data_IF_928654193065
#
_entry.id   IF_928654193065
#
_cell.length_a   1.000
_cell.length_b   1.000
_cell.length_c   1.000
_cell.angle_alpha   90.00
_cell.angle_beta   90.00
_cell.angle_gamma   90.00
#
_symmetry.space_group_name_H-M   'P 1'
#
loop_
_entity.id
_entity.type
_entity.pdbx_description
1 polymer ?
#
# COMPACT_ATOMS: atom_id res chain seq x y z
N UNK A 1 14.16 23.98 1.39
CA UNK A 1 14.08 23.77 0.63
C UNK A 1 15.59 22.84 0.21
N UNK A 2 15.32 21.26 -0.10
CA UNK A 2 16.16 20.37 -0.54
C UNK A 2 16.43 19.94 -2.22
N UNK A 3 17.13 19.66 -2.67
CA UNK A 3 17.45 18.88 -3.55
C UNK A 3 18.36 17.21 -3.21
N UNK A 4 17.95 16.62 -3.86
CA UNK A 4 18.29 15.22 -3.17
C UNK A 4 18.82 14.41 -4.29
N UNK A 5 19.87 13.75 -4.90
CA UNK A 5 19.98 12.50 -6.05
C UNK A 5 20.04 10.99 -5.27
N UNK A 6 19.21 10.45 -5.64
CA UNK A 6 18.88 8.96 -4.96
C UNK A 6 19.01 7.49 -6.08
N UNK A 7 20.61 7.01 -5.34
CA UNK A 7 20.26 5.92 -6.54
C UNK A 7 20.14 4.44 -5.45
N UNK A 8 19.39 3.54 -5.86
CA UNK A 8 18.89 2.57 -4.95
C UNK A 8 18.85 1.22 -6.07
N UNK A 9 19.09 0.44 -5.46
CA UNK A 9 19.62 -1.08 -6.08
C UNK A 9 18.82 -2.06 -5.45
N UNK A 10 17.85 -2.30 -5.91
CA UNK A 10 17.06 -3.07 -4.84
C UNK A 10 17.40 -4.86 -6.26
N UNK A 11 17.92 -5.44 -5.50
CA UNK A 11 18.10 -6.90 -5.31
C UNK A 11 17.18 -8.43 -4.33
N UNK A 12 16.40 -8.82 -4.99
CA UNK A 12 15.39 -10.12 -4.71
C UNK A 12 16.35 -11.44 -4.51
N UNK A 13 15.92 -11.96 -3.47
CA UNK A 13 16.57 -13.29 -3.10
C UNK A 13 14.93 -14.28 -3.32
N UNK A 14 15.17 -15.68 -3.98
CA UNK A 14 14.13 -16.23 -4.13
C UNK A 14 13.52 -16.93 -2.74
N UNK A 15 13.00 -16.01 -1.43
CA UNK A 15 12.49 -16.48 -0.55
C UNK A 15 11.15 -16.13 -0.23
N UNK A 16 10.48 -15.95 -1.40
CA UNK A 16 9.25 -14.64 -1.68
C UNK A 16 8.42 -15.77 -0.69
N UNK A 17 8.12 -17.25 -0.93
CA UNK A 17 6.99 -17.80 -0.42
C UNK A 17 7.40 -18.73 0.89
N UNK A 18 8.71 -17.95 1.72
CA UNK A 18 9.43 -18.46 3.09
C UNK A 18 8.59 -17.72 3.86
N UNK A 19 8.41 -16.10 3.58
CA UNK A 19 8.01 -15.26 4.48
C UNK A 19 6.17 -15.35 4.31
N UNK A 20 6.25 -15.25 2.94
CA UNK A 20 4.05 -15.39 2.49
C UNK A 20 4.03 -16.56 2.64
N UNK A 21 3.56 -17.22 3.51
CA UNK A 21 3.12 -18.89 3.86
C UNK A 21 1.78 -18.89 3.54
N UNK A 22 0.85 -18.03 3.64
CA UNK A 22 -0.47 -17.86 2.93
C UNK A 22 -0.47 -17.88 1.17
N UNK A 23 0.02 -16.75 0.66
CA UNK A 23 0.54 -16.97 -1.03
C UNK A 23 0.81 -18.31 -1.39
N UNK A 24 2.09 -18.94 -0.38
CA UNK A 24 2.34 -20.10 -0.58
C UNK A 24 1.03 -21.45 -1.08
N UNK A 25 0.20 -21.11 0.50
CA UNK A 25 -0.87 -22.17 0.42
C UNK A 25 -1.74 -22.09 -0.54
N UNK A 26 -2.28 -20.68 -1.09
CA UNK A 26 -3.02 -20.20 -2.19
C UNK A 26 -2.92 -21.15 -3.32
N UNK A 27 -1.37 -20.30 -3.62
CA UNK A 27 -0.65 -21.20 -5.07
C UNK A 27 -0.54 -22.80 -5.09
N UNK A 28 -0.84 -23.38 -3.96
CA UNK A 28 -0.43 -24.68 -3.55
C UNK A 28 -2.36 -25.79 -3.84
N UNK A 29 -3.06 -25.04 -3.37
CA UNK A 29 -4.34 -24.88 -3.42
C UNK A 29 -4.49 -25.12 -5.25
N UNK A 30 -4.05 -24.21 -5.61
CA UNK A 30 -4.39 -23.67 -7.02
C UNK A 30 -3.71 -24.90 -8.03
N UNK A 31 -2.34 -24.94 -7.59
CA UNK A 31 -1.51 -26.30 -8.39
C UNK A 31 -2.87 -27.16 -8.44
N UNK A 32 -2.86 -27.91 -7.27
CA UNK A 32 -3.92 -29.00 -6.78
C UNK A 32 -5.04 -29.35 -7.97
N UNK A 33 -5.79 -27.91 -7.90
CA UNK A 33 -6.67 -27.94 -8.28
C UNK A 33 -6.66 -28.10 -9.90
N UNK A 34 -5.98 -27.51 -10.24
CA UNK A 34 -5.24 -27.59 -11.78
C UNK A 34 -4.67 -29.18 -12.50
N UNK A 35 -3.87 -29.92 -11.26
CA UNK A 35 -3.33 -31.07 -11.43
C UNK A 35 -4.50 -31.80 -11.92
N UNK A 36 -5.83 -31.75 -10.73
CA UNK A 36 -6.98 -32.42 -11.29
C UNK A 36 -7.73 -32.22 -12.77
N UNK A 37 -7.74 -31.35 -13.19
CA UNK A 37 -7.96 -31.19 -14.62
C UNK A 37 -6.79 -31.19 -15.61
N UNK A 38 -5.56 -31.34 -15.50
CA UNK A 38 -4.17 -31.16 -16.46
C UNK A 38 -3.27 -32.35 -16.14
N UNK A 39 -3.36 -33.54 -15.73
CA UNK A 39 -2.33 -34.07 -14.83
C UNK A 39 -1.42 -34.19 -15.59
N UNK A 40 -1.33 -34.38 -17.22
CA UNK A 40 0.17 -33.97 -17.73
C UNK A 40 1.15 -32.93 -16.92
N UNK A 41 0.63 -31.73 -16.80
CA UNK A 41 0.99 -30.19 -16.02
C UNK A 41 1.80 -30.91 -14.59
N UNK A 42 1.47 -32.06 -13.85
CA UNK A 42 1.89 -32.27 -12.79
C UNK A 42 3.21 -33.05 -13.30
N UNK A 43 3.36 -33.68 -14.11
CA UNK A 43 3.96 -34.72 -14.50
C UNK A 43 5.78 -33.59 -15.01
N UNK A 44 5.30 -32.71 -15.87
CA UNK A 44 6.30 -31.59 -16.28
C UNK A 44 6.94 -30.60 -14.79
N UNK A 45 5.75 -30.49 -14.15
CA UNK A 45 6.62 -29.72 -13.14
C UNK A 45 7.54 -30.92 -12.11
N UNK A 46 6.94 -32.21 -12.27
CA UNK A 46 8.12 -33.50 -11.53
C UNK A 46 9.50 -33.96 -12.22
N UNK A 47 9.17 -33.65 -13.34
CA UNK A 47 10.29 -34.03 -14.48
C UNK A 47 11.16 -32.83 -14.38
N UNK A 48 11.13 -31.32 -14.14
CA UNK A 48 11.60 -30.20 -14.32
C UNK A 48 11.46 -29.63 -15.97
N UNK A 49 10.40 -30.14 -16.73
CA UNK A 49 10.14 -29.76 -17.73
C UNK A 49 9.69 -27.98 -17.98
N UNK A 50 8.29 -28.01 -16.47
CA UNK A 50 7.99 -26.92 -16.49
C UNK A 50 8.25 -26.26 -15.34
N UNK A 51 8.27 -24.98 -15.26
CA UNK A 51 8.53 -24.53 -13.48
C UNK A 51 7.32 -24.05 -12.99
N UNK A 52 7.54 -23.81 -11.74
CA UNK A 52 6.13 -23.05 -10.92
C UNK A 52 6.00 -21.88 -11.75
N UNK A 53 6.63 -20.88 -12.10
CA UNK A 53 6.12 -19.18 -12.35
C UNK A 53 5.54 -19.61 -13.75
N UNK A 54 6.24 -20.68 -14.55
CA UNK A 54 5.26 -21.17 -15.78
C UNK A 54 4.04 -21.78 -15.74
N UNK A 55 4.16 -22.72 -14.85
CA UNK A 55 2.86 -23.23 -14.55
C UNK A 55 2.26 -22.15 -14.65
N UNK A 56 1.94 -21.13 -13.60
CA UNK A 56 1.23 -20.16 -12.90
C UNK A 56 0.91 -19.56 -13.68
N UNK A 57 1.74 -19.20 -15.00
CA UNK A 57 1.42 -18.39 -16.62
C UNK A 57 0.56 -19.31 -17.16
N UNK A 58 0.46 -20.34 -17.30
CA UNK A 58 -0.48 -21.43 -18.27
C UNK A 58 -1.94 -21.18 -17.26
N UNK A 59 -2.14 -21.31 -15.87
CA UNK A 59 -3.19 -21.61 -15.30
C UNK A 59 -4.30 -20.56 -15.38
N UNK A 60 -3.50 -19.24 -14.93
CA UNK A 60 -3.78 -17.78 -15.26
C UNK A 60 -4.77 -17.40 -16.68
N UNK A 61 -4.14 -17.81 -17.58
CA UNK A 61 -4.34 -17.64 -19.16
C UNK A 61 -4.81 -19.05 -19.79
N UNK A 62 -5.17 -19.56 -19.10
CA UNK A 62 -6.42 -20.66 -19.32
C UNK A 62 -7.82 -20.85 -19.60
N UNK A 63 -8.76 -20.33 -20.15
CA UNK A 63 -9.94 -20.32 -20.37
C UNK A 63 -10.48 -21.47 -19.96
N UNK A 64 -9.97 -22.78 -20.84
CA UNK A 64 -10.59 -24.26 -20.39
C UNK A 64 -10.44 -24.16 -19.01
N UNK A 65 -9.43 -24.07 -18.00
CA UNK A 65 -9.56 -24.66 -17.01
C UNK A 65 -10.84 -23.63 -16.11
N UNK A 66 -10.70 -22.05 -16.58
CA UNK A 66 -11.92 -21.15 -15.75
C UNK A 66 -12.94 -21.69 -16.00
N UNK A 67 -13.68 -22.09 -17.04
CA UNK A 67 -15.25 -22.59 -17.63
C UNK A 67 -15.32 -23.87 -16.55
N UNK A 68 -14.44 -24.82 -15.89
CA UNK A 68 -14.68 -25.55 -15.23
C UNK A 68 -14.65 -25.24 -13.90
N UNK A 69 -14.50 -24.30 -13.25
CA UNK A 69 -14.12 -24.13 -11.80
C UNK A 69 -15.80 -23.40 -11.50
N UNK A 70 -16.28 -23.74 -9.90
CA UNK A 70 -17.17 -23.15 -9.50
C UNK A 70 -16.58 -21.55 -8.54
N UNK A 71 -17.92 -20.87 -8.23
CA UNK A 71 -17.58 -19.95 -7.52
C UNK A 71 -16.30 -19.41 -6.44
N UNK A 72 -16.21 -20.34 -5.75
CA UNK A 72 -15.23 -20.48 -4.85
C UNK A 72 -13.64 -20.93 -5.02
N UNK A 73 -13.97 -21.29 -6.46
CA UNK A 73 -12.26 -22.08 -6.74
C UNK A 73 -12.37 -20.61 -7.97
N UNK A 74 -13.03 -19.89 -8.71
CA UNK A 74 -12.86 -18.77 -9.21
C UNK A 74 -12.46 -17.62 -8.45
N UNK A 75 -12.75 -17.38 -6.85
CA UNK A 75 -12.39 -16.93 -6.27
C UNK A 75 -10.54 -17.05 -5.47
N UNK A 76 -10.72 -18.39 -5.32
CA UNK A 76 -9.11 -18.62 -4.99
C UNK A 76 -8.28 -18.83 -6.31
N UNK A 77 -8.77 -18.87 -7.50
CA UNK A 77 -8.11 -18.39 -8.38
C UNK A 77 -7.53 -16.92 -8.68
N UNK A 78 -8.70 -15.73 -8.30
CA UNK A 78 -8.16 -14.65 -8.64
C UNK A 78 -7.84 -14.05 -7.48
N UNK A 79 -7.43 -14.50 -6.55
CA UNK A 79 -6.65 -14.72 -5.20
C UNK A 79 -5.31 -15.00 -5.56
N UNK A 80 -5.25 -15.77 -6.34
CA UNK A 80 -3.75 -16.61 -6.49
C UNK A 80 -3.37 -15.48 -7.74
N UNK A 81 -3.90 -15.27 -8.21
CA UNK A 81 -4.06 -14.16 -9.79
C UNK A 81 -2.82 -12.75 -8.88
N UNK A 82 -3.64 -12.23 -7.83
CA UNK A 82 -3.60 -11.25 -6.98
C UNK A 82 -2.01 -11.02 -6.22
N UNK A 83 -2.20 -12.62 -5.47
CA UNK A 83 -0.46 -12.82 -4.96
C UNK A 83 0.52 -12.86 -6.06
N UNK A 84 0.73 -13.54 -7.03
CA UNK A 84 1.25 -13.25 -7.99
C UNK A 84 1.80 -11.76 -8.78
N UNK A 85 1.15 -10.54 -8.95
CA UNK A 85 1.16 -9.68 -8.89
C UNK A 85 2.01 -8.90 -7.37
N UNK A 86 1.76 -9.75 -6.67
CA UNK A 86 1.95 -8.77 -5.26
C UNK A 86 3.79 -9.52 -5.11
N UNK A 87 3.75 -10.75 -5.96
CA UNK A 87 5.37 -11.25 -5.66
C UNK A 87 6.15 -10.55 -6.51
N UNK A 88 5.52 -10.59 -8.09
CA UNK A 88 6.46 -9.96 -8.99
C UNK A 88 6.83 -8.16 -8.64
N UNK A 89 5.76 -7.48 -7.99
CA UNK A 89 6.29 -6.25 -7.92
C UNK A 89 7.45 -6.31 -6.10
N UNK A 90 7.34 -7.39 -5.63
CA UNK A 90 8.23 -7.23 -4.42
C UNK A 90 9.77 -7.88 -4.69
N UNK A 91 9.35 -8.82 -5.81
CA UNK A 91 10.46 -9.62 -5.90
C UNK A 91 11.47 -9.26 -7.27
N UNK A 92 10.35 -7.73 -7.77
CA UNK A 92 11.69 -7.20 -8.72
C UNK A 92 13.04 -6.67 -8.54
N UNK A 93 13.96 -6.99 -9.38
CA UNK A 93 15.45 -6.72 -9.15
C UNK A 93 15.09 -5.42 -9.84
N UNK A 94 15.17 -4.06 -9.72
CA UNK A 94 15.14 -2.91 -10.40
C UNK A 94 16.06 -1.68 -9.61
N UNK A 95 16.62 -1.22 -10.51
CA UNK A 95 17.47 0.12 -10.33
C UNK A 95 16.23 1.10 -10.23
N UNK A 96 16.31 2.24 -9.08
CA UNK A 96 15.56 3.49 -9.34
C UNK A 96 16.99 4.86 -9.30
N UNK A 97 17.51 5.55 -10.58
CA UNK A 97 17.95 6.64 -10.47
C UNK A 97 16.77 7.93 -9.97
N UNK A 98 16.80 8.76 -9.16
CA UNK A 98 16.04 9.67 -9.04
C UNK A 98 16.43 11.19 -8.51
N UNK A 99 15.79 11.87 -9.48
CA UNK A 99 16.20 13.85 -8.67
C UNK A 99 14.78 13.96 -7.70
N UNK A 100 14.89 14.49 -6.62
CA UNK A 100 14.48 14.81 -5.50
C UNK A 100 14.35 16.00 -5.30
N UNK A 101 13.06 16.86 -5.21
CA UNK A 101 12.55 18.11 -4.81
C UNK A 101 12.20 18.04 -4.19
N UNK A 102 12.21 18.52 -2.48
CA UNK A 102 11.46 18.93 -1.44
C UNK A 102 11.28 19.90 -1.22
N UNK A 103 10.10 20.35 -0.17
CA UNK A 103 9.84 21.88 0.04
C UNK A 103 9.27 21.79 1.35
N UNK A 104 10.15 22.31 2.06
CA UNK A 104 9.27 21.92 3.70
C UNK A 104 9.03 23.52 4.46
N UNK A 105 7.69 24.24 4.21
CA UNK A 105 7.39 24.96 5.24
C UNK A 105 7.14 24.70 6.87
N UNK A 106 7.52 25.21 8.09
CA UNK A 106 6.93 24.85 9.15
C UNK A 106 6.85 25.94 10.40
N UNK A 107 5.82 25.98 10.56
CA UNK A 107 5.65 26.79 11.73
C UNK A 107 5.23 26.16 13.06
N UNK A 108 5.80 24.87 13.17
CA UNK A 108 5.49 24.16 14.34
C UNK A 108 6.68 24.25 15.06
N UNK A 109 6.38 24.38 16.47
CA UNK A 109 7.42 24.59 17.64
C UNK A 109 7.90 25.93 17.61
N UNK A 110 7.22 27.29 17.00
CA UNK A 110 7.72 28.74 16.84
C UNK A 110 6.82 29.51 17.58
N UNK A 111 7.07 29.83 18.63
CA UNK A 111 6.78 31.00 19.56
C UNK A 111 5.48 31.85 19.03
N UNK A 112 5.46 32.46 17.59
CA UNK A 112 5.20 33.01 16.98
C UNK A 112 4.16 33.33 17.00
N UNK A 113 3.66 31.53 16.18
CA UNK A 113 2.57 31.31 16.00
C UNK A 113 1.49 29.98 16.73
N UNK A 114 0.33 30.50 17.40
CA UNK A 114 0.03 30.25 18.45
C UNK A 114 -1.18 28.75 17.69
N UNK A 115 -1.52 29.32 16.03
CA UNK A 115 -1.95 27.98 15.34
C UNK A 115 -1.24 27.37 14.06
N UNK A 116 -0.31 26.83 14.55
CA UNK A 116 1.16 26.99 13.56
C UNK A 116 0.53 26.11 12.17
N UNK A 117 0.91 26.08 10.99
CA UNK A 117 0.86 25.46 9.61
C UNK A 117 1.91 24.85 9.35
N UNK A 118 1.69 23.42 8.95
CA UNK A 118 3.29 22.77 7.91
C UNK A 118 2.71 22.70 6.65
N UNK A 119 3.50 23.04 6.02
CA UNK A 119 3.45 22.19 4.81
C UNK A 119 4.96 21.45 3.95
N UNK A 120 4.68 20.14 3.45
CA UNK A 120 5.93 19.30 2.64
C UNK A 120 5.15 18.94 1.44
N UNK A 121 5.92 19.71 0.20
CA UNK A 121 6.06 19.55 -1.07
C UNK A 121 7.07 18.75 -1.53
N UNK A 122 6.77 17.68 -2.03
CA UNK A 122 7.46 16.29 -2.59
C UNK A 122 7.17 16.18 -3.54
N UNK A 123 8.54 16.47 -4.88
CA UNK A 123 8.57 15.30 -6.09
C UNK A 123 9.86 14.93 -6.36
N UNK A 124 9.67 13.36 -7.18
CA UNK A 124 10.56 13.04 -7.78
C UNK A 124 9.92 12.20 -8.90
N UNK A 125 10.85 12.51 -9.82
CA UNK A 125 11.74 12.01 -11.09
C UNK A 125 12.42 10.94 -11.02
N UNK A 126 12.09 9.95 -11.91
CA UNK A 126 12.86 8.58 -11.44
C UNK A 126 13.11 8.09 -13.18
N UNK A 127 14.32 7.48 -13.71
CA UNK A 127 14.91 6.84 -14.57
C UNK A 127 14.80 7.45 -16.07
N UNK A 128 14.92 9.41 -16.03
CA UNK A 128 14.52 10.30 -17.09
C UNK A 128 16.37 9.91 -17.43
N UNK A 129 17.25 10.14 -16.59
CA UNK A 129 18.85 9.81 -16.92
C UNK A 129 19.55 9.08 -17.74
N UNK A 130 18.72 7.86 -17.05
CA UNK A 130 18.97 6.05 -17.25
C UNK A 130 18.24 6.19 -18.89
N UNK A 131 16.80 6.60 -19.02
CA UNK A 131 16.46 6.29 -20.48
C UNK A 131 17.58 7.00 -21.96
N UNK A 132 18.29 7.88 -21.09
CA UNK A 132 18.95 8.66 -22.35
C UNK A 132 19.55 8.11 -22.93
N UNK A 133 20.44 7.17 -22.27
CA UNK A 133 21.58 5.93 -22.54
C UNK A 133 20.98 5.10 -23.49
N UNK A 134 21.72 4.73 -25.24
CA UNK A 134 21.25 3.56 -25.79
C UNK A 134 21.18 2.16 -24.73
N UNK A 135 19.74 2.23 -24.82
CA UNK A 135 19.55 0.42 -24.11
C UNK A 135 19.04 -0.85 -25.04
N UNK A 136 19.58 -2.09 -24.86
CA UNK A 136 18.75 -2.45 -25.20
C UNK A 136 17.73 -3.54 -24.40
N UNK A 137 16.43 -4.07 -25.34
CA UNK A 137 15.51 -4.42 -24.62
C UNK A 137 15.86 -6.06 -24.10
N UNK A 138 15.88 -6.40 -22.98
CA UNK A 138 15.83 -7.68 -22.47
C UNK A 138 14.65 -8.34 -22.96
N UNK A 139 14.70 -9.14 -23.89
CA UNK A 139 13.53 -10.38 -24.32
C UNK A 139 13.80 -11.76 -23.60
N UNK A 140 14.53 -12.00 -23.05
CA UNK A 140 14.88 -13.37 -22.40
C UNK A 140 14.08 -13.75 -21.41
N UNK A 141 13.57 -13.07 -20.69
CA UNK A 141 12.03 -13.48 -19.60
C UNK A 141 11.17 -12.38 -19.81
N UNK A 142 10.40 -12.14 -20.72
CA UNK A 142 8.82 -11.23 -20.51
C UNK A 142 8.88 -11.96 -19.17
N UNK A 143 8.37 -11.08 -17.69
CA UNK A 143 7.64 -11.35 -16.73
C UNK A 143 6.22 -11.74 -17.07
N UNK A 144 5.14 -12.13 -16.12
CA UNK A 144 3.94 -12.87 -16.25
C UNK A 144 3.27 -11.12 -17.01
N UNK A 145 3.78 -9.81 -16.83
CA UNK A 145 2.99 -9.17 -16.84
C UNK A 145 3.70 -7.62 -18.35
N UNK A 146 5.14 -8.36 -18.27
CA UNK A 146 6.17 -6.90 -18.90
C UNK A 146 6.73 -7.62 -20.09
N UNK A 147 6.51 -7.14 -21.28
CA UNK A 147 7.15 -7.66 -22.44
C UNK A 147 8.18 -6.67 -22.61
N UNK A 148 9.70 -6.94 -22.41
CA UNK A 148 10.85 -6.04 -23.38
C UNK A 148 10.95 -4.55 -22.21
N UNK A 149 11.10 -5.00 -21.29
CA UNK A 149 11.61 -3.58 -20.45
C UNK A 149 13.70 -3.50 -20.24
N UNK A 150 13.67 -2.04 -20.78
CA UNK A 150 15.16 -2.34 -21.14
C UNK A 150 15.71 -2.06 -19.96
N UNK A 151 17.12 -2.67 -20.03
CA UNK A 151 17.77 -2.61 -18.72
C UNK A 151 19.13 -1.97 -18.92
N UNK A 152 20.14 -2.03 -17.49
CA UNK A 152 21.10 -1.42 -17.99
C UNK A 152 21.79 -2.60 -16.39
N UNK A 153 23.04 -3.10 -17.30
CA UNK A 153 23.31 -3.67 -16.97
C UNK A 153 22.70 -5.50 -16.54
N UNK A 154 22.10 -5.62 -17.48
CA UNK A 154 20.74 -6.58 -17.18
C UNK A 154 19.53 -6.33 -16.31
N UNK A 155 19.95 -5.44 -15.24
CA UNK A 155 18.49 -5.19 -14.53
C UNK A 155 17.47 -3.40 -15.22
N UNK A 156 16.14 -4.05 -14.82
CA UNK A 156 15.61 -3.30 -15.22
C UNK A 156 15.42 -2.08 -14.73
N UNK A 157 15.15 -0.77 -15.01
CA UNK A 157 15.28 0.63 -13.94
C UNK A 157 13.93 1.14 -13.85
N UNK A 158 13.58 1.44 -13.36
CA UNK A 158 11.98 2.23 -12.74
C UNK A 158 12.45 3.57 -13.57
N UNK A 159 11.23 4.02 -14.48
CA UNK A 159 10.50 5.02 -14.79
C UNK A 159 9.25 6.03 -14.38
N UNK A 160 9.38 6.76 -13.53
CA UNK A 160 8.63 7.36 -12.69
C UNK A 160 7.89 9.05 -12.35
N UNK A 161 7.24 9.64 -12.26
CA UNK A 161 6.94 10.66 -11.46
C UNK A 161 5.95 10.81 -10.26
N UNK A 162 6.70 10.62 -9.06
CA UNK A 162 5.59 11.03 -8.09
C UNK A 162 5.38 12.26 -7.05
N UNK A 163 4.59 12.66 -7.08
CA UNK A 163 4.25 13.81 -5.76
C UNK A 163 3.40 13.33 -4.71
N UNK A 164 4.34 14.23 -3.68
CA UNK A 164 3.71 13.54 -2.07
C UNK A 164 3.00 15.34 -1.71
N UNK A 165 1.65 15.66 -1.10
CA UNK A 165 1.78 16.93 -0.33
C UNK A 165 0.69 16.11 0.79
N UNK A 166 2.00 16.82 1.77
CA UNK A 166 1.60 16.49 3.52
C UNK A 166 0.94 18.32 3.93
N UNK A 167 -0.12 18.72 4.28
CA UNK A 167 -0.79 19.96 4.98
C UNK A 167 -1.02 18.97 6.37
N UNK A 168 -0.72 19.98 6.90
CA UNK A 168 -0.64 20.22 8.62
C UNK A 168 -1.59 21.53 9.16
N UNK A 169 -2.87 22.12 9.93
CA UNK A 169 -2.91 22.51 10.47
C UNK A 169 -3.00 22.43 12.01
N UNK A 170 -3.31 23.13 12.85
CA UNK A 170 -3.38 22.68 14.35
C UNK A 170 -4.07 24.34 15.24
N UNK A 171 -5.09 23.65 15.98
CA UNK A 171 -5.60 25.01 16.54
C UNK A 171 -5.41 24.50 18.08
N UNK A 172 -5.18 25.85 18.59
CA UNK A 172 -5.18 26.08 20.12
C UNK A 172 -6.20 26.56 20.72
N UNK A 173 -6.66 25.61 21.77
CA UNK A 173 -8.68 26.01 22.02
C UNK A 173 -7.64 26.22 23.78
N UNK A 174 -8.47 27.48 24.12
CA UNK A 174 -7.97 27.97 25.68
C UNK A 174 -6.18 27.34 25.86
N UNK A 175 -5.46 27.26 26.90
CA UNK A 175 -4.59 26.90 27.15
C UNK A 175 -3.54 25.70 26.84
N UNK A 176 -4.24 24.35 27.21
CA UNK A 176 -4.33 23.03 26.90
C UNK A 176 -4.41 22.22 25.84
N UNK A 177 -5.54 22.54 25.10
CA UNK A 177 -6.51 21.88 24.39
C UNK A 177 -5.72 21.86 22.84
N UNK A 178 -5.35 21.37 22.01
CA UNK A 178 -5.39 21.17 20.59
C UNK A 178 -5.96 20.31 19.35
N UNK A 179 -6.95 21.14 18.33
CA UNK A 179 -7.09 20.11 17.06
C UNK A 179 -6.08 20.14 16.35
N UNK A 180 -5.91 19.30 15.94
CA UNK A 180 -4.21 18.39 14.85
C UNK A 180 -5.58 18.20 13.75
N UNK A 181 -5.06 18.79 11.99
CA UNK A 181 -5.77 18.24 11.16
C UNK A 181 -4.58 18.15 10.58
N UNK A 182 -4.73 17.06 9.36
CA UNK A 182 -3.69 16.42 8.45
C UNK A 182 -4.16 16.26 6.84
N UNK A 183 -3.58 16.39 5.82
CA UNK A 183 -4.56 16.08 4.85
C UNK A 183 -3.04 15.66 3.95
N UNK A 184 -3.00 14.40 3.80
CA UNK A 184 -1.84 13.61 2.98
C UNK A 184 -2.76 13.41 1.49
N UNK A 185 -1.89 13.91 0.41
CA UNK A 185 -2.28 13.32 -0.87
C UNK A 185 -0.82 13.04 -1.54
N UNK A 186 -1.31 11.88 -2.44
CA UNK A 186 0.06 10.64 -2.98
C UNK A 186 -0.23 10.66 -4.10
N UNK A 187 0.70 11.07 -5.32
CA UNK A 187 0.32 10.55 -6.90
C UNK A 187 1.30 10.27 -7.22
N UNK A 188 1.77 8.53 -7.75
CA UNK A 188 2.55 8.57 -8.41
C UNK A 188 2.23 7.78 -9.90
N UNK A 189 3.03 7.92 -10.94
CA UNK A 189 2.69 7.76 -12.26
C UNK A 189 4.07 7.44 -13.23
N UNK A 190 3.68 5.73 -13.33
CA UNK A 190 4.80 5.15 -13.97
C UNK A 190 4.31 5.68 -15.11
N UNK A 191 5.81 5.43 -16.21
CA UNK A 191 5.41 5.81 -17.79
C UNK A 191 6.74 5.03 -18.31
N UNK A 192 6.90 5.18 -19.48
CA UNK A 192 8.19 5.12 -20.49
C UNK A 192 8.17 3.44 -20.09
N UNK A 193 9.86 3.21 -19.58
CA UNK A 193 10.09 1.82 -19.01
C UNK A 193 9.37 1.25 -18.21
N UNK A 194 8.33 1.66 -17.49
CA UNK A 194 7.65 1.26 -16.12
C UNK A 194 6.17 0.99 -16.32
N UNK A 195 5.66 0.03 -16.09
CA UNK A 195 3.69 -0.26 -16.33
C UNK A 195 3.70 0.10 -15.11
N UNK A 196 4.11 -0.19 -13.77
CA UNK A 196 3.54 -0.19 -12.57
C UNK A 196 4.71 0.84 -11.87
N UNK A 197 4.56 1.37 -10.37
CA UNK A 197 5.11 1.91 -9.27
C UNK A 197 5.93 0.86 -8.66
N UNK A 198 7.57 0.92 -8.54
CA UNK A 198 7.94 0.14 -7.69
C UNK A 198 7.60 -0.18 -6.30
N UNK A 199 7.67 -0.95 -5.81
CA UNK A 199 7.01 -1.29 -4.57
C UNK A 199 7.64 -0.80 -3.58
N UNK A 200 8.82 -0.47 -2.99
CA UNK A 200 9.55 0.69 -2.23
C UNK A 200 8.81 2.37 -3.11
N UNK A 201 8.57 2.42 -3.53
CA UNK A 201 7.71 3.95 -4.24
C UNK A 201 6.00 3.95 -4.12
N UNK A 202 5.63 2.70 -3.89
CA UNK A 202 4.19 2.72 -3.82
C UNK A 202 3.55 2.96 -2.59
N UNK A 203 2.48 3.53 -2.37
CA UNK A 203 2.05 3.60 -1.57
C UNK A 203 0.87 2.27 -1.19
N UNK A 204 0.90 2.70 0.17
CA UNK A 204 0.05 1.49 1.34
C UNK A 204 -0.63 2.10 2.28
N UNK A 205 -1.62 1.45 3.18
CA UNK A 205 -2.28 1.98 3.74
C UNK A 205 -2.29 1.41 5.54
N UNK A 206 -2.63 1.99 6.39
CA UNK A 206 -2.53 1.98 7.73
C UNK A 206 -1.56 1.86 8.72
N UNK A 207 -1.48 1.83 9.75
CA UNK A 207 -0.49 1.81 11.41
C UNK A 207 -1.02 2.90 11.72
N UNK A 208 0.25 3.33 12.64
CA UNK A 208 0.10 3.84 13.65
C UNK A 208 -0.15 5.85 13.90
N UNK A 209 0.83 5.97 12.17
CA UNK A 209 1.04 7.35 11.47
C UNK A 209 0.34 7.77 10.25
N UNK A 210 -1.20 6.63 10.37
CA UNK A 210 -1.86 6.31 8.73
C UNK A 210 -3.27 6.25 9.12
N UNK A 211 -3.88 5.40 8.80
CA UNK A 211 -5.13 5.33 9.45
C UNK A 211 -5.12 4.11 10.31
N UNK A 212 -5.03 4.81 11.55
CA UNK A 212 -5.04 3.70 13.01
C UNK A 212 -5.35 2.30 13.10
N UNK A 213 -7.26 2.57 11.84
CA UNK A 213 -7.91 1.13 12.53
C UNK A 213 -7.57 0.14 11.34
N UNK A 214 -6.80 0.18 10.50
CA UNK A 214 -5.78 -0.99 9.84
C UNK A 214 -5.10 -1.14 10.42
N UNK A 215 -3.97 -2.13 10.56
CA UNK A 215 -2.63 -2.40 10.77
C UNK A 215 -1.67 -2.07 9.25
N UNK A 216 -0.85 -1.52 9.71
CA UNK A 216 0.17 -1.32 8.30
C UNK A 216 0.48 -2.51 7.23
N UNK A 217 0.04 -2.12 6.04
CA UNK A 217 -0.10 -2.97 4.67
C UNK A 217 -1.75 -4.10 5.21
N UNK A 218 -2.35 -3.87 6.08
CA UNK A 218 -3.33 -4.70 6.53
C UNK A 218 -4.64 -4.62 6.14
N UNK A 219 -4.70 -4.29 4.59
CA UNK A 219 -5.82 -4.45 3.57
C UNK A 219 -7.06 -3.28 4.13
N UNK A 220 -6.72 -2.28 3.88
CA UNK A 220 -7.28 -0.72 3.62
C UNK A 220 -6.66 -0.63 2.03
N UNK A 221 -7.99 -0.95 0.92
CA UNK A 221 -7.83 -0.59 -0.41
C UNK A 221 -6.90 -1.67 -1.11
N UNK A 222 -6.97 -1.66 -2.47
CA UNK A 222 -6.78 -0.65 -3.07
C UNK A 222 -8.78 -0.25 -3.53
N UNK A 223 -9.27 0.99 -3.73
CA UNK A 223 -11.00 1.02 -3.33
C UNK A 223 -11.58 0.61 -2.63
N UNK A 224 -12.37 -0.16 -3.08
CA UNK A 224 -13.19 -0.87 -2.56
C UNK A 224 -13.03 -2.25 -3.38
N UNK A 225 -11.94 -3.03 -3.37
CA UNK A 225 -12.16 -4.40 -3.84
C UNK A 225 -12.18 -5.64 -3.20
N UNK A 226 -12.62 -6.42 -3.83
CA UNK A 226 -13.10 -7.68 -2.90
C UNK A 226 -12.20 -8.67 -3.22
N UNK A 227 -10.70 -8.03 -2.48
CA UNK A 227 -10.04 -9.24 -2.51
C UNK A 227 -9.79 -9.95 -1.45
N UNK A 228 -9.67 -10.92 -1.40
CA UNK A 228 -9.40 -12.03 -0.11
C UNK A 228 -8.75 -11.60 1.39
N UNK A 229 -9.51 -11.39 2.20
CA UNK A 229 -8.49 -11.00 3.69
C UNK A 229 -7.20 -11.34 4.02
N UNK A 230 -7.17 -12.95 3.21
CA UNK A 230 -5.93 -13.60 3.35
C UNK A 230 -4.85 -13.11 2.40
N UNK A 231 -5.28 -12.50 1.24
CA UNK A 231 -3.75 -12.00 0.57
C UNK A 231 -3.88 -10.41 -0.02
N UNK A 232 -4.82 -10.02 1.20
CA UNK A 232 -4.45 -8.51 1.65
C UNK A 232 -3.74 -7.72 2.20
N UNK A 233 -2.59 -8.40 2.70
CA UNK A 233 -1.61 -8.09 3.28
C UNK A 233 -0.19 -7.69 1.85
N UNK A 234 0.14 -5.97 1.95
CA UNK A 234 0.70 -5.89 0.75
C UNK A 234 0.54 -5.07 -0.42
N UNK A 235 -0.67 -4.80 0.31
CA UNK A 235 -1.89 -4.53 -1.46
C UNK A 235 -1.33 -2.87 -1.48
N UNK A 236 -0.40 -2.73 -2.47
CA UNK A 236 -0.14 -1.34 -2.87
C UNK A 236 -1.55 -0.21 -3.82
N UNK A 237 -0.88 0.78 -3.71
CA UNK A 237 -1.51 1.94 -4.70
C UNK A 237 -0.58 2.93 -5.31
N UNK A 238 -1.09 3.19 -6.50
CA UNK A 238 -0.32 4.84 -7.43
C UNK A 238 -0.49 6.18 -6.67
N UNK A 239 -2.49 6.13 -6.12
CA UNK A 239 -2.61 7.54 -5.21
C UNK A 239 -3.42 7.08 -3.93
N UNK A 240 -2.58 8.09 -3.24
CA UNK A 240 -3.10 7.78 -1.57
C UNK A 240 -3.80 9.25 -1.31
N UNK A 241 -5.05 9.17 -0.69
CA UNK A 241 -5.19 10.08 0.51
C UNK A 241 -5.66 9.59 1.50
N UNK A 242 -5.17 10.53 2.55
CA UNK A 242 -5.21 10.40 4.10
C UNK A 242 -5.92 11.67 4.61
N UNK A 243 -6.75 11.30 5.16
CA UNK A 243 -7.19 13.17 6.15
C UNK A 243 -6.85 12.72 7.39
N UNK A 244 -6.31 13.16 8.67
CA UNK A 244 -6.34 12.67 9.99
C UNK A 244 -6.75 13.99 10.38
N UNK A 245 -7.49 13.53 11.68
CA UNK A 245 -8.28 14.73 12.99
C UNK A 245 -8.07 14.16 13.90
N UNK A 246 -7.38 14.99 15.16
CA UNK A 246 -7.13 14.41 16.21
C UNK A 246 -7.27 15.72 17.19
N UNK A 247 -8.25 15.51 18.72
CA UNK A 247 -8.62 15.80 18.98
C UNK A 247 -7.58 16.47 20.47
N UNK A 248 -6.87 16.50 21.25
CA UNK A 248 -5.82 16.16 22.20
C UNK A 248 -6.38 17.30 23.54
N UNK A 249 -6.09 16.43 24.70
CA UNK A 249 -6.84 16.93 25.87
C UNK A 249 -5.61 16.72 26.66
N UNK A 250 -4.58 17.40 27.19
CA UNK A 250 -4.07 17.09 28.43
C UNK A 250 -4.96 17.41 29.75
N UNK A 251 -4.17 16.17 30.56
CA UNK A 251 -5.37 16.36 31.48
C UNK A 251 -4.23 16.51 32.94
N UNK A 252 -2.63 15.98 32.58
CA UNK A 252 -1.24 16.64 33.60
C UNK A 252 -0.51 17.07 32.62
N UNK A 253 1.03 17.51 33.39
CA UNK A 253 1.88 18.00 32.72
C UNK A 253 2.66 16.76 31.86
N UNK A 254 2.29 15.28 32.22
CA UNK A 254 2.58 13.80 31.75
C UNK A 254 1.75 13.08 30.86
N UNK A 255 0.61 13.00 31.07
CA UNK A 255 -0.99 12.87 30.51
C UNK A 255 -1.58 13.79 29.70
N UNK A 256 -1.70 12.99 28.36
CA UNK A 256 -2.68 13.60 27.33
C UNK A 256 -3.36 12.57 27.11
N UNK A 257 -5.03 12.67 26.63
CA UNK A 257 -6.05 11.59 26.09
C UNK A 257 -5.99 12.31 24.59
N UNK A 258 -6.24 11.84 23.49
CA UNK A 258 -6.99 12.53 22.19
C UNK A 258 -8.03 11.38 21.82
N UNK A 259 -8.79 12.14 20.79
CA UNK A 259 -10.09 11.60 20.38
C UNK A 259 -9.74 11.81 18.75
N UNK A 260 -9.60 10.72 17.74
CA UNK A 260 -9.54 10.66 16.52
C UNK A 260 -10.03 10.54 15.59
N UNK A 261 -9.64 10.48 14.26
CA UNK A 261 -10.66 9.77 13.08
C UNK A 261 -9.59 9.90 12.05
N UNK A 262 -9.52 9.05 11.12
CA UNK A 262 -8.72 8.65 10.60
C UNK A 262 -9.53 8.39 9.12
N UNK A 263 -9.57 8.91 8.14
CA UNK A 263 -10.06 8.67 6.60
C UNK A 263 -9.31 8.87 5.62
N UNK A 264 -9.53 7.64 4.72
CA UNK A 264 -8.18 7.96 3.45
C UNK A 264 -8.37 6.30 2.86
N UNK A 265 -7.77 5.94 1.52
CA UNK A 265 -7.68 4.78 1.00
C UNK A 265 -6.70 5.05 -0.42
N UNK A 266 -5.74 4.18 -1.12
CA UNK A 266 -5.34 3.85 -1.69
C UNK A 266 -6.06 3.41 -3.30
N UNK A 267 -5.46 3.81 -4.56
CA UNK A 267 -5.98 3.22 -5.70
C UNK A 267 -5.58 3.47 -6.42
N UNK A 268 -5.21 2.34 -7.93
CA UNK A 268 -4.64 2.19 -8.95
C UNK A 268 -4.81 3.28 -9.99
N UNK A 269 -3.96 3.36 -10.84
CA UNK A 269 -4.61 4.38 -11.27
C UNK A 269 -4.81 3.98 -13.27
N UNK A 270 -4.66 2.31 -12.97
CA UNK A 270 -5.28 1.69 -13.96
C UNK A 270 -6.14 0.41 -13.17
N UNK A 271 -7.31 -0.09 -13.74
CA UNK A 271 -7.71 -1.21 -13.22
C UNK A 271 -6.88 -2.34 -13.51
N UNK A 272 -6.84 -3.02 -12.37
CA UNK A 272 -5.94 -4.26 -12.49
C UNK A 272 -6.88 -5.47 -12.42
N UNK A 273 -7.89 -5.47 -13.21
CA UNK A 273 -8.61 -6.46 -13.08
C UNK A 273 -9.73 -6.47 -11.52
N UNK A 274 -9.61 -5.73 -10.43
CA UNK A 274 -9.78 -5.78 -9.13
C UNK A 274 -10.77 -4.62 -8.71
N UNK A 275 -11.12 -3.77 -9.94
CA UNK A 275 -11.77 -2.38 -9.98
C UNK A 275 -11.41 -1.61 -9.03
N UNK A 276 -10.05 -1.31 -8.95
CA UNK A 276 -9.32 -0.64 -8.03
C UNK A 276 -8.22 0.76 -8.33
N UNK A 277 -9.11 0.90 -10.00
CA UNK A 277 -8.94 2.12 -10.32
C UNK A 277 -9.37 3.80 -9.70
N UNK A 278 -8.36 4.34 -9.85
CA UNK A 278 -9.41 5.62 -9.20
C UNK A 278 -10.24 6.38 -9.89
N UNK A 279 -11.44 6.71 -9.41
CA UNK A 279 -12.44 7.40 -10.47
C UNK A 279 -12.99 8.69 -9.11
N UNK A 280 -13.15 9.84 -9.48
CA UNK A 280 -13.72 11.17 -8.70
C UNK A 280 -15.34 10.82 -8.85
N UNK A 281 -15.67 9.66 -9.07
CA UNK A 281 -16.95 9.60 -8.93
C UNK A 281 -17.27 8.85 -8.14
N UNK A 282 -16.36 7.77 -7.64
CA UNK A 282 -16.63 6.91 -6.46
C UNK A 282 -15.96 6.94 -5.47
N UNK A 283 -14.81 8.05 -5.35
CA UNK A 283 -12.85 7.95 -4.32
C UNK A 283 -13.81 8.04 -3.17
N UNK A 284 -14.96 9.18 -3.24
CA UNK A 284 -16.11 9.19 -1.68
C UNK A 284 -16.09 7.86 -0.57
N UNK A 285 -16.96 7.38 -1.91
CA UNK A 285 -17.81 6.00 -1.34
C UNK A 285 -16.63 4.79 -0.92
N UNK A 286 -15.02 5.37 -1.42
CA UNK A 286 -14.15 4.03 -1.03
C UNK A 286 -13.44 4.46 -0.38
N UNK A 287 -13.35 5.20 0.35
CA UNK A 287 -12.89 6.25 1.73
C UNK A 287 -13.08 4.73 2.98
N UNK A 288 -11.95 4.33 3.40
CA UNK A 288 -12.30 3.96 4.57
C UNK A 288 -12.10 5.30 5.97
N UNK A 289 -12.70 5.12 6.58
CA UNK A 289 -13.29 5.73 8.18
C UNK A 289 -13.04 4.92 9.21
N UNK A 290 -11.65 5.25 10.49
CA UNK A 290 -11.76 4.75 11.50
C UNK A 290 -11.35 5.87 12.43
N UNK A 291 -12.62 5.38 13.55
CA UNK A 291 -12.39 7.08 14.72
C UNK A 291 -11.51 5.63 16.03
N UNK A 292 -11.07 6.22 16.93
CA UNK A 292 -10.61 5.82 18.27
C UNK A 292 -10.44 6.75 19.64
N UNK A 293 -9.39 6.41 20.62
CA UNK A 293 -9.46 7.37 21.64
C UNK A 293 -7.79 6.35 21.61
N UNK A 294 -6.54 8.02 21.87
CA UNK A 294 -5.57 7.33 22.61
C UNK A 294 -4.90 7.95 24.10
N UNK A 295 -4.01 7.72 24.59
CA UNK A 295 -3.13 7.91 25.65
C UNK A 295 -1.63 8.46 25.34
N UNK A 296 -1.40 9.75 25.18
CA UNK A 296 0.14 9.67 25.10
C UNK A 296 0.69 9.94 26.52
N UNK A 297 2.23 9.59 26.73
CA UNK A 297 2.63 9.64 27.76
C UNK A 297 4.16 10.23 27.52
N UNK A 298 4.26 11.70 28.27
CA UNK A 298 5.10 12.75 28.33
C UNK A 298 6.57 11.76 28.87
N UNK A 299 7.15 11.66 28.45
CA UNK A 299 8.69 11.25 29.43
C UNK A 299 9.82 11.83 29.23
N UNK A 300 10.27 12.81 29.39
CA UNK A 300 11.28 13.57 29.43
C UNK A 300 11.49 14.23 27.80
N UNK A 301 12.20 13.41 26.94
CA UNK A 301 11.97 13.94 25.20
C UNK A 301 10.96 13.09 24.27
N UNK A 302 10.83 12.01 25.08
CA UNK A 302 9.83 11.20 24.16
C UNK A 302 8.33 11.22 24.55
N UNK A 303 7.82 11.49 24.19
CA UNK A 303 6.24 10.65 23.67
C UNK A 303 5.86 9.43 23.63
N UNK A 304 5.43 8.63 24.19
CA UNK A 304 4.64 7.18 24.14
C UNK A 304 3.50 7.46 23.75
N UNK A 305 2.99 6.73 22.82
CA UNK A 305 1.56 7.09 22.39
C UNK A 305 1.01 5.46 22.42
N UNK A 306 -0.14 5.03 22.68
CA UNK A 306 -1.17 4.15 22.74
C UNK A 306 -2.15 4.52 22.14
N UNK A 307 -2.75 3.96 21.10
CA UNK A 307 -4.15 4.10 20.57
C UNK A 307 -4.78 3.08 20.36
N UNK A 308 -5.93 3.14 20.88
CA UNK A 308 -7.22 2.38 20.56
C UNK A 308 -8.05 2.80 19.47
N UNK A 309 -8.32 2.10 18.07
CA UNK A 309 -8.95 2.08 16.80
C UNK A 309 -10.22 1.16 16.73
N UNK A 310 -10.99 1.89 16.02
CA UNK A 310 -12.28 0.87 15.74
C UNK A 310 -12.51 1.20 14.35
N UNK A 311 -12.67 0.27 13.05
CA UNK A 311 -13.60 0.34 12.33
C UNK A 311 -14.90 1.15 11.83
N UNK A 312 -14.90 1.94 11.85
CA UNK A 312 -16.31 2.82 11.60
C UNK A 312 -17.06 2.35 9.90
N UNK A 313 -16.28 2.81 9.13
CA UNK A 313 -16.65 2.20 7.82
C UNK A 313 -15.71 1.81 7.19
N UNK A 314 -15.70 0.37 6.46
CA UNK A 314 -14.70 -0.57 5.78
C UNK A 314 -15.33 -0.49 4.08
N UNK A 315 -14.76 -0.24 3.35
CA UNK A 315 -15.03 0.07 1.92
C UNK A 315 -15.16 -1.66 1.20
N UNK A 316 -14.10 -2.00 1.54
CA UNK A 316 -13.44 -3.33 1.21
C UNK A 316 -14.81 -4.48 1.88
N UNK A 317 -15.91 -4.14 2.08
CA UNK A 317 -17.29 -5.29 2.83
C UNK A 317 -18.22 -4.99 1.61
N UNK A 318 -18.97 -6.34 1.42
CA UNK A 318 -20.12 -6.02 0.77
C UNK A 318 -20.77 -5.15 0.87
N UNK A 319 -21.87 -4.37 0.19
CA UNK A 319 -22.95 -3.49 0.29
C UNK A 319 -23.67 -3.89 1.08
N UNK A 320 -23.87 -2.90 2.00
CA UNK A 320 -24.67 -3.20 3.59
C UNK A 320 -23.81 -3.45 5.02
N UNK A 321 -22.88 -4.29 4.70
CA UNK A 321 -22.10 -4.44 5.86
C UNK A 321 -20.71 -3.39 6.34
N UNK A 322 -20.69 -2.10 4.93
CA UNK A 322 -19.70 -1.66 5.05
C UNK A 322 -19.93 -0.32 6.15
N UNK A 323 -20.60 -0.49 6.90
CA UNK A 323 -21.09 0.88 8.43
C UNK A 323 -20.69 -0.54 9.49
N UNK A 324 -19.25 -0.17 10.04
CA UNK A 324 -19.49 -1.67 10.95
C UNK A 324 -20.30 -1.43 12.41
N UNK A 325 -21.13 -0.50 12.65
CA UNK A 325 -21.91 -0.29 13.66
C UNK A 325 -22.05 -1.99 14.31
N UNK A 326 -22.95 -2.34 13.61
CA UNK A 326 -23.60 -3.79 13.92
C UNK A 326 -22.33 -4.63 14.73
N UNK A 327 -20.99 -4.72 14.41
CA UNK A 327 -20.22 -6.07 14.54
C UNK A 327 -19.26 -4.56 15.79
N UNK A 328 -19.52 -3.35 16.37
CA UNK A 328 -18.80 -2.77 16.74
C UNK A 328 -18.64 -3.28 18.84
N UNK A 329 -17.33 -4.11 18.40
CA UNK A 329 -16.66 -4.65 19.83
C UNK A 329 -15.77 -4.04 20.14
N UNK A 330 -16.08 -3.14 21.83
CA UNK A 330 -15.31 -2.17 22.41
C UNK A 330 -13.72 -2.95 22.97
N UNK A 331 -13.78 -4.61 22.73
CA UNK A 331 -12.75 -5.14 23.68
C UNK A 331 -11.68 -5.89 22.26
N UNK A 332 -12.04 -5.50 21.23
CA UNK A 332 -11.46 -6.02 19.78
C UNK A 332 -10.96 -4.37 18.97
N UNK A 333 -10.24 -3.82 19.59
CA UNK A 333 -9.76 -2.45 19.21
C UNK A 333 -8.30 -2.74 17.84
N UNK A 334 -8.24 -2.03 17.19
CA UNK A 334 -6.85 -1.95 16.43
C UNK A 334 -5.94 -1.05 17.29
N UNK A 335 -4.52 -2.39 18.14
CA UNK A 335 -3.98 -1.33 19.04
C UNK A 335 -2.83 -0.87 18.70
N UNK A 336 -2.29 0.34 18.37
CA UNK A 336 -1.83 0.87 18.04
C UNK A 336 -0.33 1.80 19.23
N UNK A 337 0.42 0.96 18.91
CA UNK A 337 2.20 1.12 19.78
C UNK A 337 2.98 2.49 19.61
N UNK A 338 3.17 3.47 19.44
CA UNK A 338 4.07 4.03 18.81
C UNK A 338 4.78 5.39 19.78
N UNK A 339 6.37 6.10 18.99
CA UNK A 339 6.50 6.86 19.22
C UNK A 339 6.36 8.27 18.97
N UNK A 340 6.03 9.74 19.68
CA UNK A 340 5.72 11.01 19.04
C UNK A 340 4.02 11.26 19.22
N UNK A 341 4.17 12.00 18.25
CA UNK A 341 2.28 12.38 17.53
C UNK A 341 2.83 12.00 16.47
N UNK A 342 1.46 11.30 15.48
CA UNK A 342 1.06 10.65 14.46
C UNK A 342 1.40 11.92 13.05
N UNK A 343 1.33 13.22 13.95
CA UNK A 343 1.85 13.74 12.71
C UNK A 343 2.02 15.36 13.09
#
# INVERSE_FOLDING_TARGET
TVFNTQLSLTRNKESYYDFFTRDRDIREDVFQSYFQYNPVAQQQIADGSLTSDQLSAIIINDPGYRNTLNQTQIDNLNSFNQSLINKDRQTQDVIISSLIYNFVYNEIGKKEYENPFYFNGKMEFAGNILSAFNQKRDNRNPGVFDAGERTIFGIPYAQFVKFDVDVRKYFKFNTNQTLALRQFIGLGIPYGNSTNMPFARSYFNGGANDIRAWVAFGGLGPADSQIDERIRTYVMGNVKLTTNIEYRIPFSERFESAIFTDIGNIWSLKDNGFNDEFKFSKFLRQVGVGSGVGLRVNVAYITLRLDFAYKIYDPNKPDGEKWRFKDFNPLKPTFNLAFGYPF
#
